data_IF_083972998306
#
_entry.id   IF_083972998306
#
_cell.length_a   1.000
_cell.length_b   1.000
_cell.length_c   1.000
_cell.angle_alpha   90.00
_cell.angle_beta   90.00
_cell.angle_gamma   90.00
#
_symmetry.space_group_name_H-M   'P 1'
#
loop_
_entity.id
_entity.type
_entity.pdbx_description
1 polymer ?
#
# COMPACT_ATOMS: atom_id res chain seq x y z
N UNK A 1 16.36 -8.48 -7.44
CA UNK A 1 14.52 -7.47 -7.50
C UNK A 1 14.95 -6.27 -8.71
N UNK A 2 14.52 -6.60 -9.85
CA UNK A 2 14.57 -5.68 -10.84
C UNK A 2 12.95 -5.28 -10.24
N UNK A 3 13.30 -3.68 -10.00
CA UNK A 3 11.77 -2.77 -9.67
C UNK A 3 11.45 -2.43 -10.57
N UNK A 4 10.33 -3.01 -11.31
CA UNK A 4 9.57 -2.41 -12.30
C UNK A 4 8.96 -0.70 -12.08
N UNK A 5 9.61 0.14 -12.51
CA UNK A 5 9.07 1.59 -12.59
C UNK A 5 8.05 1.46 -13.32
N UNK A 6 6.85 1.72 -13.03
CA UNK A 6 5.62 1.22 -13.47
C UNK A 6 5.54 2.57 -14.92
N UNK A 7 6.23 3.90 -13.35
CA UNK A 7 6.13 5.21 -14.55
C UNK A 7 6.30 4.45 -16.50
N UNK A 8 7.86 3.95 -16.12
CA UNK A 8 8.18 4.09 -17.41
C UNK A 8 8.02 2.75 -18.09
N UNK A 9 7.04 1.56 -17.59
CA UNK A 9 6.55 1.07 -18.17
C UNK A 9 5.32 0.42 -18.11
N UNK A 10 4.26 1.32 -17.69
CA UNK A 10 2.54 1.85 -17.60
C UNK A 10 2.30 0.98 -18.86
N UNK A 11 2.57 1.03 -20.21
CA UNK A 11 1.76 1.03 -21.61
C UNK A 11 1.87 -0.61 -21.25
N UNK A 12 3.99 -1.52 -21.40
CA UNK A 12 3.60 -2.24 -21.60
C UNK A 12 3.06 -3.71 -20.24
N UNK A 13 2.62 -3.05 -19.15
CA UNK A 13 1.50 -3.40 -17.89
C UNK A 13 0.56 -3.88 -18.39
N UNK A 14 0.18 -2.19 -18.83
CA UNK A 14 -1.54 -2.53 -19.62
C UNK A 14 -1.53 -3.63 -20.58
N UNK A 15 -0.93 -3.61 -21.42
CA UNK A 15 -0.59 -4.68 -22.34
C UNK A 15 -0.92 -6.17 -21.66
N UNK A 16 0.05 -6.54 -21.02
CA UNK A 16 -0.27 -7.39 -19.98
C UNK A 16 -1.33 -8.05 -19.12
N UNK A 17 -2.27 -7.14 -19.12
CA UNK A 17 -3.19 -7.59 -18.41
C UNK A 17 -4.49 -8.43 -18.81
N UNK A 18 -4.46 -9.50 -18.10
CA UNK A 18 -5.31 -10.30 -18.77
C UNK A 18 -6.68 -10.11 -18.83
N UNK A 19 -7.18 -11.25 -19.20
CA UNK A 19 -9.07 -11.00 -19.37
C UNK A 19 -9.66 -12.18 -18.64
N UNK A 20 -10.70 -11.64 -18.27
CA UNK A 20 -11.49 -12.24 -16.78
C UNK A 20 -10.58 -12.61 -15.89
N UNK A 21 -9.23 -11.40 -15.41
CA UNK A 21 -9.01 -11.92 -14.50
C UNK A 21 -8.70 -10.69 -13.31
N UNK A 22 -7.75 -11.37 -12.43
CA UNK A 22 -7.32 -10.32 -11.44
C UNK A 22 -6.23 -9.79 -11.28
N UNK A 23 -5.68 -8.23 -11.33
CA UNK A 23 -4.17 -7.85 -11.35
C UNK A 23 -4.13 -7.00 -9.82
N UNK A 24 -3.45 -7.45 -9.23
CA UNK A 24 -2.46 -6.82 -7.82
C UNK A 24 -1.57 -5.87 -7.64
N UNK A 25 -1.79 -4.71 -7.82
CA UNK A 25 -0.55 -3.62 -7.17
C UNK A 25 -0.72 -3.32 -5.47
N UNK A 26 0.62 -3.01 -5.54
CA UNK A 26 0.59 -2.85 -3.87
C UNK A 26 1.35 -1.05 -4.22
N UNK A 27 0.44 -0.39 -3.15
CA UNK A 27 0.94 1.02 -3.34
C UNK A 27 0.98 1.89 -2.67
N UNK A 28 1.34 2.20 -1.76
CA UNK A 28 2.83 2.28 -2.01
C UNK A 28 3.38 0.90 -1.95
N UNK A 29 4.45 0.49 -2.46
CA UNK A 29 5.01 -0.98 -3.15
C UNK A 29 5.95 -1.30 -1.62
N UNK A 30 5.58 -2.50 -1.32
CA UNK A 30 6.47 -3.08 -0.30
C UNK A 30 7.30 -4.39 -1.04
N UNK A 31 8.34 -4.00 -0.53
CA UNK A 31 9.75 -3.88 -0.07
C UNK A 31 10.28 -2.43 -0.36
N UNK A 32 9.84 -1.37 -1.70
CA UNK A 32 10.67 -0.84 -1.89
C UNK A 32 10.24 0.55 -1.84
N UNK A 33 9.15 0.72 -1.16
CA UNK A 33 8.31 2.09 -1.01
C UNK A 33 7.97 2.98 -1.51
N UNK A 34 8.22 2.61 -3.27
CA UNK A 34 7.78 3.28 -4.59
C UNK A 34 6.11 3.45 -4.56
N UNK A 35 5.80 5.02 -4.39
CA UNK A 35 4.58 5.34 -4.97
C UNK A 35 4.17 5.58 -6.29
N UNK A 36 3.16 4.61 -6.49
CA UNK A 36 2.40 4.86 -8.10
C UNK A 36 1.83 6.08 -8.04
N UNK A 37 1.79 7.02 -9.04
CA UNK A 37 0.74 8.09 -9.11
C UNK A 37 -0.89 7.80 -9.48
N UNK A 38 -1.46 8.36 -8.53
CA UNK A 38 -3.08 7.87 -8.86
C UNK A 38 -3.67 7.79 -10.39
N UNK A 39 -2.91 9.36 -10.90
CA UNK A 39 -3.78 8.69 -12.26
C UNK A 39 -2.98 7.84 -13.42
N UNK A 40 -2.28 7.35 -12.75
CA UNK A 40 -1.70 6.03 -13.77
C UNK A 40 -2.12 4.62 -13.16
N UNK A 41 -2.21 4.25 -11.68
CA UNK A 41 -3.24 3.60 -11.20
C UNK A 41 -4.45 3.45 -12.00
N UNK A 42 -5.39 4.64 -12.23
CA UNK A 42 -6.52 4.88 -12.71
C UNK A 42 -6.91 4.31 -14.09
N UNK A 43 -5.27 4.91 -15.37
CA UNK A 43 -5.16 4.07 -16.15
C UNK A 43 -5.43 2.62 -16.19
N UNK A 44 -4.56 2.19 -15.24
CA UNK A 44 -4.72 0.37 -15.06
C UNK A 44 -5.65 0.08 -15.02
N UNK A 45 -6.75 0.61 -13.72
CA UNK A 45 -8.31 0.24 -13.72
C UNK A 45 -9.13 -0.09 -14.77
N UNK A 46 -8.90 1.29 -15.49
CA UNK A 46 -9.65 1.71 -17.13
C UNK A 46 -9.05 0.46 -18.38
N UNK A 47 -8.34 0.76 -17.91
CA UNK A 47 -7.59 -0.39 -18.79
C UNK A 47 -8.50 -2.25 -18.32
N UNK A 48 -7.73 -2.51 -17.98
CA UNK A 48 -8.81 -3.57 -16.76
C UNK A 48 -10.51 -4.04 -17.19
N UNK A 49 -10.86 -2.45 -17.09
CA UNK A 49 -12.22 -2.52 -17.03
C UNK A 49 -12.78 -3.59 -18.46
N UNK A 50 -12.12 -3.16 -19.34
CA UNK A 50 -11.91 -3.28 -20.68
C UNK A 50 -11.88 -4.45 -20.84
N UNK A 51 -11.23 -5.35 -19.98
CA UNK A 51 -10.54 -6.92 -20.54
C UNK A 51 -11.49 -7.47 -18.95
N UNK A 52 -12.73 -6.89 -18.70
CA UNK A 52 -13.61 -7.77 -17.44
C UNK A 52 -12.46 -8.15 -16.16
N UNK A 53 -11.43 -7.15 -15.99
CA UNK A 53 -10.41 -7.89 -15.29
C UNK A 53 -10.48 -6.84 -13.98
N UNK A 54 -10.72 -7.54 -12.97
CA UNK A 54 -10.53 -6.85 -11.32
C UNK A 54 -9.10 -6.38 -11.00
N UNK A 55 -8.98 -5.28 -10.47
CA UNK A 55 -7.68 -4.47 -9.85
C UNK A 55 -8.16 -4.53 -8.44
N UNK A 56 -6.73 -5.32 -7.64
CA UNK A 56 -6.81 -4.77 -6.10
C UNK A 56 -5.86 -4.35 -6.02
N UNK A 57 -6.03 -3.54 -5.31
CA UNK A 57 -5.64 -2.41 -4.68
C UNK A 57 -4.48 -2.34 -3.69
N UNK A 58 -3.71 -2.62 -3.11
CA UNK A 58 -3.42 -2.59 -1.89
C UNK A 58 -3.09 -1.28 -1.28
N UNK A 59 -3.34 -1.21 -0.48
CA UNK A 59 -3.07 0.74 0.03
C UNK A 59 -2.78 0.50 1.72
N UNK A 60 -2.23 -0.37 2.28
CA UNK A 60 -1.51 -0.88 3.66
C UNK A 60 -0.79 0.52 4.33
N UNK A 61 -0.25 0.87 3.31
CA UNK A 61 0.99 1.73 3.83
C UNK A 61 0.61 3.67 3.30
N UNK A 62 -0.91 3.51 2.65
CA UNK A 62 -0.86 5.02 1.98
C UNK A 62 -1.14 6.24 2.83
N UNK A 63 -1.88 5.77 3.91
CA UNK A 63 -2.09 6.74 5.26
C UNK A 63 -0.84 7.46 5.53
N UNK A 64 0.53 6.58 5.45
CA UNK A 64 2.19 7.10 5.65
C UNK A 64 2.73 7.51 4.73
N UNK A 65 2.20 8.16 4.07
CA UNK A 65 2.56 8.80 2.56
C UNK A 65 2.16 10.23 3.53
N UNK A 66 3.22 11.30 3.50
CA UNK A 66 2.80 12.79 3.92
C UNK A 66 2.13 13.36 2.75
N UNK A 67 1.06 14.23 3.54
CA UNK A 67 0.77 15.34 2.27
C UNK A 67 0.51 14.87 0.66
N UNK A 68 -0.39 13.47 0.78
CA UNK A 68 -0.06 12.65 -0.96
C UNK A 68 -1.88 12.76 -0.72
N UNK A 69 -2.44 12.88 -1.92
CA UNK A 69 -4.24 12.72 -2.06
C UNK A 69 -3.95 11.35 -3.32
N UNK A 70 -2.74 10.70 -3.18
CA UNK A 70 -2.30 9.82 -4.02
C UNK A 70 -3.46 8.26 -3.89
N UNK A 71 -4.21 7.72 -3.09
CA UNK A 71 -4.75 7.01 -2.78
C UNK A 71 -6.29 7.02 -4.13
N UNK A 72 -6.83 6.14 -4.63
CA UNK A 72 -7.76 5.64 -5.27
C UNK A 72 -8.90 5.40 -4.99
N UNK A 73 -8.88 5.66 -3.34
CA UNK A 73 -10.24 5.03 -2.54
C UNK A 73 -11.56 5.54 -3.49
N UNK A 74 -11.42 7.01 -3.78
CA UNK A 74 -12.68 7.68 -4.39
C UNK A 74 -13.06 7.49 -5.85
N UNK A 75 -12.16 6.54 -6.46
CA UNK A 75 -12.21 5.86 -7.69
C UNK A 75 -13.06 4.97 -7.53
N UNK A 76 -13.49 4.12 -6.50
CA UNK A 76 -14.64 3.18 -6.55
C UNK A 76 -16.19 3.44 -6.76
N UNK A 77 -16.23 4.87 -6.74
CA UNK A 77 -17.45 5.39 -7.08
C UNK A 77 -17.93 5.37 -9.24
N UNK A 78 -16.70 5.06 -9.63
CA UNK A 78 -16.31 5.25 -11.31
C UNK A 78 -16.17 3.62 -11.52
N UNK A 79 -15.46 2.93 -10.59
CA UNK A 79 -15.29 1.47 -11.39
C UNK A 79 -15.54 0.53 -10.56
N UNK A 80 -16.82 -0.15 -10.77
CA UNK A 80 -16.87 -1.34 -10.10
C UNK A 80 -16.03 -2.80 -10.24
N UNK A 81 -14.93 -2.45 -11.23
CA UNK A 81 -14.06 -3.74 -10.85
C UNK A 81 -12.70 -3.26 -10.24
N UNK A 82 -12.78 -2.48 -9.25
CA UNK A 82 -11.58 -1.71 -8.22
C UNK A 82 -12.46 -2.66 -6.87
N UNK A 83 -11.32 -3.10 -6.21
CA UNK A 83 -11.08 -3.55 -5.16
C UNK A 83 -9.85 -2.42 -4.13
N UNK A 84 -10.12 -2.03 -2.65
CA UNK A 84 -9.01 -1.72 -2.35
C UNK A 84 -9.06 -2.14 -0.62
N UNK A 85 -7.49 -2.60 -0.54
CA UNK A 85 -6.89 -3.02 0.89
C UNK A 85 -6.55 -2.75 1.81
N UNK A 86 -7.11 -1.89 2.91
CA UNK A 86 -6.22 -1.14 3.75
C UNK A 86 -6.30 -1.69 4.83
N UNK A 87 -5.44 -1.41 5.86
CA UNK A 87 -4.95 -2.04 7.36
C UNK A 87 -4.79 -0.76 8.23
N UNK A 88 -5.25 -1.07 9.35
CA UNK A 88 -4.90 -0.13 10.67
C UNK A 88 -3.71 -1.21 11.56
N UNK A 89 -3.47 -2.17 10.82
CA UNK A 89 -1.76 -2.36 12.05
C UNK A 89 -0.41 -1.51 11.71
N UNK A 90 -0.37 -0.90 10.63
CA UNK A 90 0.26 0.01 10.50
C UNK A 90 0.38 1.66 10.82
N UNK A 91 -0.61 2.20 10.22
CA UNK A 91 -1.17 3.40 10.19
C UNK A 91 -2.09 4.11 11.47
N UNK A 92 -2.16 3.38 12.38
CA UNK A 92 -2.88 3.46 13.44
C UNK A 92 -1.77 2.78 14.84
N UNK A 93 -0.99 2.12 14.56
CA UNK A 93 -0.01 0.70 15.68
C UNK A 93 -0.69 -0.29 16.25
N UNK A 94 -1.69 -0.81 15.53
CA UNK A 94 -2.82 -1.61 16.03
C UNK A 94 -1.91 -3.35 15.38
N UNK A 95 -1.11 -3.30 15.45
CA UNK A 95 -0.42 -4.64 15.30
C UNK A 95 -1.09 -5.99 15.51
N UNK A 96 -1.42 -5.98 16.93
CA UNK A 96 -1.57 -6.96 17.74
C UNK A 96 -3.02 -7.67 17.86
N UNK A 97 -3.81 -5.99 17.47
CA UNK A 97 -5.54 -6.28 17.33
C UNK A 97 -5.94 -6.84 15.90
N UNK A 98 -5.15 -7.43 14.83
CA UNK A 98 -5.27 -7.56 13.36
C UNK A 98 -6.28 -7.35 13.00
N UNK A 99 -6.44 -6.17 12.42
CA UNK A 99 -7.74 -5.19 11.67
C UNK A 99 -7.36 -4.81 10.78
N UNK A 100 -7.78 -4.94 9.52
CA UNK A 100 -7.90 -4.18 8.20
C UNK A 100 -9.21 -4.40 7.54
N UNK A 101 -9.66 -3.50 6.37
CA UNK A 101 -11.02 -3.11 5.67
C UNK A 101 -10.67 -3.66 4.54
N UNK A 102 -11.73 -3.98 3.58
CA UNK A 102 -11.53 -3.89 2.40
C UNK A 102 -12.78 -3.32 1.41
N UNK A 103 -12.37 -2.00 0.29
CA UNK A 103 -13.39 -0.92 -0.33
C UNK A 103 -13.99 -1.57 -1.85
N UNK A 104 -15.04 -1.79 -2.43
CA UNK A 104 -15.16 -2.54 -3.89
C UNK A 104 -16.59 -2.52 -4.07
N UNK A 105 -17.05 -2.25 -5.24
CA UNK A 105 -18.67 -2.56 -5.96
C UNK A 105 -18.97 -3.78 -4.39
N UNK A 106 -20.13 -3.66 -4.47
CA UNK A 106 -21.13 -4.95 -4.15
C UNK A 106 -20.89 -6.11 -5.09
N UNK A 107 -20.64 -6.48 -6.05
CA UNK A 107 -20.74 -7.09 -7.30
C UNK A 107 -19.14 -8.10 -6.88
N UNK A 108 -18.38 -7.26 -6.33
CA UNK A 108 -16.98 -7.95 -5.29
C UNK A 108 -17.27 -8.01 -3.76
N UNK A 109 -17.59 -7.33 -3.39
CA UNK A 109 -18.15 -7.80 -1.87
C UNK A 109 -18.60 -8.39 -1.46
N UNK A 110 -19.92 -8.83 -2.49
CA UNK A 110 -21.05 -9.80 -1.85
C UNK A 110 -20.55 -11.35 -2.10
N UNK A 111 -19.17 -11.43 -3.11
CA UNK A 111 -18.44 -13.27 -3.08
C UNK A 111 -17.91 -13.46 -1.91
N UNK A 112 -17.52 -12.20 -1.50
CA UNK A 112 -15.99 -12.24 -0.37
C UNK A 112 -16.55 -12.38 0.65
N UNK A 113 -17.97 -11.81 1.07
CA UNK A 113 -18.42 -12.04 2.04
C UNK A 113 -19.48 -13.53 2.85
N UNK A 114 -19.52 -13.96 1.32
CA UNK A 114 -20.07 -15.84 1.01
C UNK A 114 -19.18 -16.39 1.32
N UNK A 115 -17.18 -16.37 0.97
CA UNK A 115 -16.50 -16.93 1.50
C UNK A 115 -15.70 -16.75 3.17
N UNK A 116 -16.30 -15.29 3.38
CA UNK A 116 -15.51 -15.00 5.15
C UNK A 116 -15.59 -16.03 5.76
N UNK A 117 -14.95 -16.38 6.32
CA UNK A 117 -14.37 -16.97 7.74
C UNK A 117 -15.25 -16.36 8.73
N UNK A 118 -16.74 -17.42 9.28
CA UNK A 118 -17.10 -16.45 10.80
C UNK A 118 -16.08 -16.34 11.69
N UNK A 119 -16.48 -14.81 12.15
CA UNK A 119 -15.73 -14.34 13.42
C UNK A 119 -14.51 -13.54 13.29
N UNK A 120 -13.88 -13.61 11.98
CA UNK A 120 -12.66 -13.51 11.69
C UNK A 120 -11.61 -12.14 12.09
N UNK A 121 -12.96 -10.90 12.43
CA UNK A 121 -12.48 -9.90 13.40
C UNK A 121 -13.22 -10.30 14.57
N UNK A 122 -12.64 -9.68 15.90
CA UNK A 122 -13.20 -9.83 17.13
C UNK A 122 -13.80 -8.31 17.83
N UNK A 123 -14.63 -8.29 18.60
CA UNK A 123 -15.28 -6.71 18.87
C UNK A 123 -14.82 -6.29 19.45
N UNK A 124 -13.63 -6.51 19.88
CA UNK A 124 -12.32 -5.35 20.19
C UNK A 124 -11.62 -4.76 19.41
N UNK A 125 -11.19 -5.71 18.28
CA UNK A 125 -10.68 -4.64 17.70
C UNK A 125 -11.61 -4.04 16.06
N UNK A 126 -12.84 -4.43 16.31
CA UNK A 126 -13.86 -3.28 15.73
C UNK A 126 -13.96 -1.84 16.01
N UNK A 127 -14.29 -1.81 17.80
CA UNK A 127 -14.24 -0.69 18.51
C UNK A 127 -12.74 0.15 18.61
N UNK A 128 -11.76 -0.80 18.38
CA UNK A 128 -9.95 -0.27 18.27
C UNK A 128 -10.18 0.55 17.06
N UNK A 129 -10.70 0.08 15.83
CA UNK A 129 -10.63 0.39 14.65
C UNK A 129 -11.27 1.48 14.56
N UNK A 130 -12.89 1.76 14.97
CA UNK A 130 -13.86 2.70 14.73
C UNK A 130 -13.23 3.73 15.64
N UNK A 131 -12.61 3.88 16.72
CA UNK A 131 -11.95 4.99 17.43
C UNK A 131 -10.54 5.04 16.93
N UNK A 132 -9.94 4.43 16.77
CA UNK A 132 -8.83 5.16 15.47
C UNK A 132 -8.57 5.85 14.68
N UNK A 133 -9.89 4.99 13.37
CA UNK A 133 -10.03 6.11 12.13
C UNK A 133 -10.41 7.63 12.84
N UNK A 134 -11.05 7.98 13.41
CA UNK A 134 -11.22 9.26 14.28
C UNK A 134 -10.30 10.12 14.17
N UNK A 135 -9.23 9.53 14.94
CA UNK A 135 -8.08 10.17 15.42
C UNK A 135 -7.14 10.64 14.99
N UNK A 136 -7.34 11.13 13.65
CA UNK A 136 -6.33 12.45 13.13
C UNK A 136 -5.59 13.23 13.39
N UNK A 137 -5.35 13.27 14.28
CA UNK A 137 -4.18 13.84 15.62
C UNK A 137 -3.03 13.13 15.10
N UNK A 138 -3.27 11.82 15.61
CA UNK A 138 -2.22 10.68 15.91
C UNK A 138 -1.68 10.37 14.06
N UNK A 139 -2.24 10.15 13.06
CA UNK A 139 -1.62 10.25 11.69
C UNK A 139 -0.70 11.22 11.59
N UNK A 140 -1.23 12.57 11.61
CA UNK A 140 0.06 13.52 11.51
C UNK A 140 1.15 13.66 12.28
N UNK A 141 0.95 13.34 13.39
CA UNK A 141 2.44 13.13 14.61
C UNK A 141 3.04 12.07 14.01
N UNK A 142 2.82 10.77 13.51
CA UNK A 142 2.99 10.16 13.00
C UNK A 142 3.93 10.06 11.66
N UNK A 143 2.99 10.97 10.37
CA UNK A 143 3.88 11.01 9.54
C UNK A 143 4.87 11.91 9.03
N UNK A 144 4.86 13.25 10.84
CA UNK A 144 5.93 13.97 10.93
C UNK A 144 7.13 13.30 11.40
N UNK A 145 7.20 12.20 12.02
CA UNK A 145 7.76 11.31 13.22
C UNK A 145 8.62 10.62 11.83
N UNK A 146 7.78 9.91 11.22
CA UNK A 146 8.53 9.34 9.79
C UNK A 146 9.62 9.90 9.07
N UNK A 147 9.02 11.33 8.62
CA UNK A 147 9.67 11.37 8.03
C UNK A 147 11.12 12.60 8.67
N UNK A 148 10.68 12.85 9.68
CA UNK A 148 11.54 13.13 10.65
C UNK A 148 13.55 11.72 10.56
N UNK A 149 12.85 10.92 11.26
CA UNK A 149 13.45 9.48 11.31
C UNK A 149 13.95 8.81 10.23
N UNK A 150 13.45 9.03 8.76
CA UNK A 150 13.54 8.16 7.41
C UNK A 150 14.98 9.48 7.40
N UNK A 151 14.78 10.44 7.31
CA UNK A 151 15.77 11.39 6.95
C UNK A 151 16.85 10.95 7.86
N UNK A 152 17.02 10.94 9.01
CA UNK A 152 18.03 10.91 9.79
C UNK A 152 18.74 9.60 9.58
N UNK A 153 17.42 8.60 9.10
CA UNK A 153 18.62 7.24 8.67
C UNK A 153 19.47 7.24 7.19
N UNK A 154 18.31 7.66 6.69
CA UNK A 154 18.71 7.93 4.86
C UNK A 154 20.43 8.60 5.09
N UNK A 155 20.12 9.74 5.70
CA UNK A 155 21.33 10.53 5.81
C UNK A 155 22.30 10.09 6.91
N UNK A 156 22.84 9.10 7.71
CA UNK A 156 23.70 8.47 8.25
C UNK A 156 24.24 7.53 7.30
N UNK A 157 22.99 6.56 6.68
CA UNK A 157 23.82 5.63 5.98
C UNK A 157 24.45 6.18 4.65
N UNK A 158 24.29 7.03 3.97
CA UNK A 158 24.85 8.28 2.89
C UNK A 158 26.18 7.93 2.88
N UNK A 159 26.50 8.65 4.63
CA UNK A 159 28.17 8.63 5.06
C UNK A 159 28.63 7.97 4.68
N UNK A 160 28.41 5.70 4.34
CA UNK A 160 28.79 5.11 4.45
C UNK A 160 28.97 4.61 3.04
N UNK A 161 29.71 4.38 2.62
CA UNK A 161 30.18 3.71 0.90
C UNK A 161 29.33 2.26 0.97
N UNK A 162 29.23 1.71 1.93
CA UNK A 162 28.65 -0.08 2.12
C UNK A 162 27.55 0.23 2.07
N UNK A 163 26.65 1.32 2.07
CA UNK A 163 25.20 1.27 1.77
C UNK A 163 24.72 1.74 0.32
N UNK A 164 23.73 1.65 0.17
CA UNK A 164 22.86 2.30 -0.87
C UNK A 164 21.52 2.38 -0.43
N UNK A 165 20.40 3.62 0.36
CA UNK A 165 19.71 3.82 0.56
C UNK A 165 18.48 4.01 -0.85
N UNK A 166 17.72 3.36 -0.83
CA UNK A 166 16.56 3.92 -1.90
C UNK A 166 15.49 4.93 -1.36
N UNK A 167 15.20 5.81 -2.32
CA UNK A 167 13.89 6.49 -1.96
C UNK A 167 12.87 5.44 -1.46
N UNK A 168 11.98 6.27 -0.53
CA UNK A 168 11.10 5.58 0.21
C UNK A 168 9.78 6.24 0.29
N UNK A 169 8.76 6.11 -0.21
CA UNK A 169 7.35 7.06 0.66
C UNK A 169 7.03 7.00 1.98
N UNK A 170 7.46 5.59 2.11
CA UNK A 170 6.48 4.74 3.38
C UNK A 170 7.88 4.91 4.60
N UNK A 171 7.00 3.81 5.73
CA UNK A 171 7.96 4.23 7.13
C UNK A 171 9.26 3.24 7.24
N UNK A 172 9.10 2.56 5.90
CA UNK A 172 10.60 1.52 5.72
C UNK A 172 11.61 2.43 4.63
N UNK A 173 12.65 1.82 5.06
CA UNK A 173 13.42 1.95 3.61
C UNK A 173 14.18 0.39 3.21
N UNK A 174 14.21 0.72 1.54
CA UNK A 174 15.18 -0.60 1.25
C UNK A 174 16.38 0.13 1.27
N UNK A 175 17.36 -0.70 1.94
CA UNK A 175 18.92 -0.80 1.63
C UNK A 175 19.46 -1.99 1.04
N UNK A 176 20.36 -1.32 -0.33
CA UNK A 176 21.16 -2.43 -0.50
C UNK A 176 22.77 -2.05 0.23
N UNK A 177 23.11 -3.26 0.28
CA UNK A 177 24.77 -3.51 0.86
C UNK A 177 25.69 -4.01 0.27
N UNK A 178 26.58 -3.96 0.62
CA UNK A 178 27.95 -4.34 0.11
C UNK A 178 28.06 -6.59 0.58
N UNK A 179 27.90 -5.88 2.04
CA UNK A 179 28.07 -7.09 2.86
C UNK A 179 26.79 -8.14 2.73
N UNK A 180 27.20 -9.45 3.27
CA UNK A 180 25.97 -10.05 2.84
C UNK A 180 24.61 -10.15 4.41
N UNK A 181 23.52 -9.52 4.08
CA UNK A 181 22.51 -9.08 5.15
C UNK A 181 22.59 -10.36 6.44
N UNK A 182 22.70 -11.45 6.13
CA UNK A 182 22.67 -12.43 7.30
C UNK A 182 24.22 -11.94 8.26
N UNK A 183 25.37 -11.06 7.63
CA UNK A 183 25.83 -10.58 8.59
C UNK A 183 25.79 -9.30 9.40
N UNK A 184 24.97 -9.03 9.04
CA UNK A 184 24.17 -7.70 9.44
C UNK A 184 22.95 -7.42 10.70
N UNK A 185 22.49 -8.73 10.57
CA UNK A 185 21.51 -9.25 11.51
C UNK A 185 21.80 -9.35 12.84
N UNK A 186 23.59 -9.78 13.24
CA UNK A 186 24.03 -10.06 14.50
C UNK A 186 24.11 -8.51 15.46
#
# INVERSE_FOLDING_TARGET
FKTMDLSKNLQKFIMKIPRNGCVFICNPNNPTGVLIQKAEIVKIIAAAKKKSTIVFVDETFIELVPESDESVIKQIKNFENLFILRSLTKSFGLAGIRIGYGVGSPQIIGPLQKIKIPWNVSNIAQHAASAAICYHPFLDKTCKLIKKEKNFISSNLAKSKKFTCYNSTTNFLLVKTKTKSKLLQK
#
